data_IF_302167865988
#
_entry.id   IF_302167865988
#
_cell.length_a   1.000
_cell.length_b   1.000
_cell.length_c   1.000
_cell.angle_alpha   90.00
_cell.angle_beta   90.00
_cell.angle_gamma   90.00
#
_symmetry.space_group_name_H-M   'P 1'
#
loop_
_entity.id
_entity.type
_entity.pdbx_description
1 polymer ?
#
# COMPACT_ATOMS: atom_id res chain seq x y z
N UNK A 1 4.40 -1.74 -20.97
CA UNK A 1 5.80 -1.69 -19.89
C UNK A 1 5.66 -3.24 -19.35
N UNK A 2 6.59 -4.15 -19.27
CA UNK A 2 6.55 -5.40 -18.88
C UNK A 2 6.97 -5.35 -17.21
N UNK A 3 5.84 -4.75 -16.23
CA UNK A 3 5.71 -5.04 -15.02
C UNK A 3 6.54 -6.00 -14.47
N UNK A 4 6.46 -7.55 -14.72
CA UNK A 4 7.35 -8.49 -14.45
C UNK A 4 8.66 -8.05 -13.98
N UNK A 5 8.83 -7.95 -15.65
CA UNK A 5 10.48 -7.48 -15.82
C UNK A 5 11.11 -6.06 -15.06
N UNK A 6 10.01 -5.27 -14.97
CA UNK A 6 10.40 -3.52 -13.96
C UNK A 6 10.51 -4.06 -12.21
N UNK A 7 10.01 -5.56 -11.86
CA UNK A 7 9.83 -5.97 -10.79
C UNK A 7 10.91 -6.54 -10.12
N UNK A 8 11.86 -7.73 -11.40
CA UNK A 8 12.18 -8.91 -11.62
C UNK A 8 14.20 -7.33 -11.42
N UNK A 9 14.16 -6.72 -12.17
CA UNK A 9 14.93 -5.58 -12.14
C UNK A 9 15.23 -4.92 -10.83
N UNK A 10 14.05 -4.40 -10.51
CA UNK A 10 14.11 -4.03 -8.96
C UNK A 10 14.51 -4.94 -7.80
N UNK A 11 14.37 -5.97 -8.03
CA UNK A 11 14.63 -6.95 -6.84
C UNK A 11 16.37 -7.40 -7.03
N UNK A 12 16.34 -7.76 -8.03
CA UNK A 12 18.31 -7.63 -8.33
C UNK A 12 19.14 -6.42 -8.29
N UNK A 13 18.75 -5.66 -7.99
CA UNK A 13 19.27 -4.23 -7.60
C UNK A 13 19.03 -4.52 -6.13
N UNK A 14 18.44 -4.99 -5.77
CA UNK A 14 18.37 -5.08 -4.09
C UNK A 14 19.48 -5.72 -3.29
N UNK A 15 19.14 -7.20 -3.74
CA UNK A 15 20.16 -8.26 -3.85
C UNK A 15 21.66 -7.63 -4.33
N UNK A 16 22.20 -6.98 -5.21
CA UNK A 16 22.98 -6.16 -5.08
C UNK A 16 23.74 -5.15 -4.33
N UNK A 17 22.67 -4.06 -3.47
CA UNK A 17 23.06 -3.51 -2.67
C UNK A 17 23.28 -3.98 -1.68
N UNK A 18 22.35 -5.37 -0.92
CA UNK A 18 22.33 -6.08 0.16
C UNK A 18 23.94 -6.64 0.36
N UNK A 19 24.33 -7.51 -0.53
CA UNK A 19 25.52 -8.51 -1.02
C UNK A 19 26.70 -7.48 -1.02
N UNK A 20 26.48 -6.12 -0.74
CA UNK A 20 27.73 -5.47 -1.18
C UNK A 20 27.76 -4.55 0.35
N UNK A 21 27.16 -4.78 0.97
CA UNK A 21 27.18 -4.10 2.71
C UNK A 21 27.45 -5.83 3.57
N UNK A 22 28.76 -5.74 4.32
CA UNK A 22 28.89 -6.52 5.71
C UNK A 22 27.60 -6.16 6.71
N UNK A 23 26.08 -7.27 6.02
CA UNK A 23 24.81 -6.94 6.81
C UNK A 23 25.11 -8.15 7.43
N UNK A 24 24.51 -8.95 8.48
CA UNK A 24 24.27 -10.10 9.23
C UNK A 24 22.82 -10.41 8.40
N UNK A 25 22.47 -12.07 8.35
CA UNK A 25 21.78 -12.31 8.11
C UNK A 25 20.59 -12.12 8.11
N UNK A 26 20.16 -12.24 9.49
CA UNK A 26 19.04 -11.17 9.87
C UNK A 26 18.59 -9.67 9.41
N UNK A 27 19.60 -9.21 9.43
CA UNK A 27 19.52 -8.09 8.78
C UNK A 27 18.91 -7.82 7.15
N UNK A 28 19.38 -8.59 6.62
CA UNK A 28 19.45 -8.78 4.90
C UNK A 28 18.04 -9.43 4.92
N UNK A 29 17.13 -10.33 5.90
CA UNK A 29 16.55 -10.93 5.81
C UNK A 29 15.26 -9.53 5.91
N UNK A 30 15.30 -8.96 6.85
CA UNK A 30 14.94 -7.50 7.44
C UNK A 30 14.52 -6.59 6.48
N UNK A 31 15.67 -6.51 5.83
CA UNK A 31 15.71 -5.63 4.47
C UNK A 31 15.09 -5.48 3.15
N UNK A 32 15.19 -7.28 2.86
CA UNK A 32 14.59 -7.98 2.10
C UNK A 32 13.34 -8.00 2.18
N UNK A 33 12.26 -8.40 3.28
CA UNK A 33 11.13 -8.16 3.48
C UNK A 33 10.23 -6.57 3.20
N UNK A 34 11.39 -5.67 4.32
CA UNK A 34 10.67 -4.38 3.82
C UNK A 34 10.92 -3.73 2.33
N UNK A 35 11.87 -4.36 1.61
CA UNK A 35 11.80 -4.00 0.24
C UNK A 35 10.43 -4.88 -0.38
N UNK A 36 10.27 -5.81 -0.22
CA UNK A 36 9.13 -6.83 -0.28
C UNK A 36 8.00 -6.14 0.02
N UNK A 37 7.98 -5.62 1.24
CA UNK A 37 6.53 -4.96 1.65
C UNK A 37 6.53 -3.86 0.45
N UNK A 38 7.25 -2.96 0.75
CA UNK A 38 7.67 -1.50 0.14
C UNK A 38 6.60 -1.54 -1.14
N UNK A 39 7.52 -3.20 -2.02
CA UNK A 39 7.27 -3.12 -3.54
C UNK A 39 5.77 -3.26 -3.42
N UNK A 40 5.30 -4.43 -2.60
CA UNK A 40 3.17 -4.90 -2.26
C UNK A 40 2.52 -3.14 -2.28
N UNK A 41 3.24 -2.00 -1.57
CA UNK A 41 2.72 -0.92 -1.60
C UNK A 41 2.36 -0.15 -2.58
N UNK A 42 3.03 -0.78 -3.72
CA UNK A 42 2.53 0.12 -4.98
C UNK A 42 1.26 0.30 -5.59
N UNK A 43 0.12 -0.65 -4.73
CA UNK A 43 -1.24 -0.76 -4.88
C UNK A 43 -2.48 0.18 -4.11
N UNK A 44 -1.41 -0.11 -2.56
CA UNK A 44 -2.29 0.32 -1.34
C UNK A 44 -1.92 1.79 -1.06
N UNK A 45 -2.80 1.88 -0.56
CA UNK A 45 -3.55 3.49 0.55
C UNK A 45 -3.49 3.22 1.94
N UNK A 46 -2.53 3.86 2.56
CA UNK A 46 -2.39 3.62 4.67
C UNK A 46 -2.80 4.87 4.78
N UNK A 47 -3.99 4.72 5.91
CA UNK A 47 -4.96 5.82 6.04
C UNK A 47 -4.42 5.65 8.00
N UNK A 48 -3.70 7.05 8.46
CA UNK A 48 -3.62 7.24 9.65
C UNK A 48 -4.40 7.57 10.58
N UNK A 49 -4.74 7.70 11.71
CA UNK A 49 -5.35 7.68 12.71
C UNK A 49 -7.11 8.07 12.53
N UNK A 50 -7.75 6.81 11.61
CA UNK A 50 -8.52 6.29 11.46
C UNK A 50 -9.23 5.25 12.79
N UNK A 51 -10.11 5.87 13.66
CA UNK A 51 -10.13 5.47 14.95
C UNK A 51 -10.93 3.98 14.79
N UNK A 52 -10.02 2.74 16.05
CA UNK A 52 -10.94 1.54 15.89
C UNK A 52 -11.46 1.33 17.21
N UNK A 53 -12.90 1.76 16.14
CA UNK A 53 -15.25 1.44 16.83
C UNK A 53 -14.79 0.10 17.00
N UNK A 54 -15.54 0.13 18.06
CA UNK A 54 -15.83 -1.30 18.46
C UNK A 54 -17.75 -1.26 17.60
N UNK A 55 -17.53 -2.51 16.91
CA UNK A 55 -19.07 -2.85 16.46
C UNK A 55 -19.26 -1.90 14.95
N UNK A 56 -18.09 -1.13 14.48
CA UNK A 56 -18.07 -0.65 12.97
C UNK A 56 -16.92 -1.63 12.13
N UNK A 57 -17.66 -1.92 11.21
CA UNK A 57 -16.40 -2.72 10.33
C UNK A 57 -15.32 -1.21 9.60
N UNK A 58 -14.25 -1.82 9.57
CA UNK A 58 -13.31 -1.10 8.90
C UNK A 58 -13.52 -0.83 6.98
N UNK A 59 -14.37 -2.11 6.78
CA UNK A 59 -14.62 -1.81 5.33
C UNK A 59 -15.64 -0.43 5.00
N UNK A 60 -16.41 -0.78 6.57
CA UNK A 60 -17.87 1.01 6.17
C UNK A 60 -16.94 2.27 6.49
N UNK A 61 -15.83 2.31 6.94
CA UNK A 61 -15.39 3.11 7.53
C UNK A 61 -14.23 3.94 5.99
N UNK A 62 -13.68 2.57 5.47
CA UNK A 62 -12.86 3.17 4.59
C UNK A 62 -13.73 3.35 3.07
N UNK A 63 -15.24 2.74 2.80
CA UNK A 63 -16.34 2.93 1.63
C UNK A 63 -16.54 4.28 1.92
N UNK A 64 -17.03 4.82 3.52
CA UNK A 64 -17.51 6.54 3.52
C UNK A 64 -16.35 7.55 2.85
N UNK A 65 -15.29 7.24 3.54
CA UNK A 65 -13.73 7.56 3.56
C UNK A 65 -13.73 7.61 1.81
N UNK A 66 -13.95 6.74 0.88
CA UNK A 66 -13.63 6.55 -0.67
C UNK A 66 -14.89 7.33 -1.05
N UNK A 67 -15.90 7.03 -0.67
CA UNK A 67 -17.28 7.42 -1.89
C UNK A 67 -17.20 9.32 -1.50
N UNK A 68 -16.27 9.68 -0.29
CA UNK A 68 -16.10 11.06 -0.51
C UNK A 68 -14.70 12.15 -1.08
N UNK A 69 -13.80 11.30 -1.67
CA UNK A 69 -12.42 11.81 -2.00
C UNK A 69 -12.57 11.17 -3.36
N UNK A 70 -12.49 9.82 -3.53
CA UNK A 70 -12.07 9.35 -4.89
C UNK A 70 -13.23 8.40 -5.17
N UNK A 71 -14.75 7.94 -5.30
CA UNK A 71 -15.47 7.62 -5.44
C UNK A 71 -15.43 6.20 -6.55
N UNK A 72 -14.52 7.01 -7.65
CA UNK A 72 -14.31 5.59 -8.65
C UNK A 72 -13.04 4.80 -8.54
N UNK A 73 -12.67 4.89 -6.96
CA UNK A 73 -11.95 3.69 -6.38
C UNK A 73 -12.68 2.59 -5.68
N UNK A 74 -13.96 2.88 -5.22
CA UNK A 74 -14.46 1.83 -4.69
C UNK A 74 -14.45 0.23 -5.71
N UNK A 75 -15.24 0.39 -6.84
CA UNK A 75 -15.02 -0.67 -7.47
C UNK A 75 -13.60 -1.30 -7.78
N UNK A 76 -12.25 -0.29 -7.45
CA UNK A 76 -11.16 -1.02 -7.19
C UNK A 76 -10.57 -1.49 -6.12
N UNK A 77 -11.35 -1.19 -4.76
CA UNK A 77 -11.30 -1.70 -3.61
C UNK A 77 -11.18 -3.13 -3.65
N UNK A 78 -9.62 -3.58 -2.75
CA UNK A 78 -9.62 -5.44 -2.91
C UNK A 78 -9.62 -6.12 -1.49
N UNK A 79 -8.91 -5.18 -0.55
CA UNK A 79 -9.12 -5.53 0.55
C UNK A 79 -8.72 -4.78 1.56
N UNK A 80 -9.29 -4.32 2.91
CA UNK A 80 -9.66 -3.06 4.07
C UNK A 80 -8.88 -4.02 5.05
N UNK A 81 -7.80 -3.74 5.94
CA UNK A 81 -7.30 -4.63 7.03
C UNK A 81 -6.29 -3.31 7.88
N UNK A 82 -6.80 -3.50 9.24
CA UNK A 82 -5.11 -2.97 9.86
C UNK A 82 -3.88 -3.66 9.68
N UNK A 83 -2.95 -2.72 10.27
CA UNK A 83 -1.51 -3.07 9.93
C UNK A 83 -0.28 -2.25 11.09
N UNK A 84 0.45 -3.07 11.11
CA UNK A 84 1.17 -2.58 12.49
C UNK A 84 0.66 -3.50 14.09
N UNK A 85 1.52 -3.01 15.07
CA UNK A 85 1.39 -3.22 16.20
C UNK A 85 0.27 -2.25 17.07
N UNK A 86 -0.81 -2.78 17.89
CA UNK A 86 -1.27 -2.55 18.72
C UNK A 86 -0.63 -1.58 20.09
N UNK A 87 -0.92 -0.07 19.85
CA UNK A 87 -0.43 0.58 21.07
C UNK A 87 -1.12 1.29 21.44
N UNK A 88 -0.82 1.65 22.72
CA UNK A 88 -2.27 2.10 23.90
C UNK A 88 -2.80 3.52 23.50
N UNK A 89 -3.61 3.99 22.74
CA UNK A 89 -3.93 5.64 22.54
C UNK A 89 -4.05 5.79 21.19
N UNK A 90 -3.20 5.08 20.52
CA UNK A 90 -2.71 5.07 19.26
C UNK A 90 -3.34 4.16 18.15
N UNK A 91 -4.55 4.36 17.53
CA UNK A 91 -5.21 3.33 16.21
C UNK A 91 -3.98 3.01 15.50
N UNK A 92 -4.41 1.52 15.04
CA UNK A 92 -3.63 1.13 13.89
C UNK A 92 -3.45 1.58 12.72
N UNK A 93 -2.70 1.83 12.06
CA UNK A 93 -2.99 2.23 10.19
C UNK A 93 -3.94 1.13 9.48
N UNK A 94 -4.89 1.74 8.60
CA UNK A 94 -5.40 1.01 7.37
C UNK A 94 -5.11 0.86 6.55
N UNK A 95 -5.15 -0.33 6.10
CA UNK A 95 -4.65 -0.22 4.82
C UNK A 95 -5.52 -0.89 4.19
N UNK A 96 -5.41 -0.23 2.83
CA UNK A 96 -6.70 -0.21 1.71
C UNK A 96 -5.84 -0.58 0.17
N UNK A 97 -6.01 -1.92 0.17
CA UNK A 97 -5.49 -3.03 -1.10
C UNK A 97 -6.27 -2.77 -2.35
N UNK A 98 -5.78 -2.29 -3.42
CA UNK A 98 -7.05 -2.16 -4.71
C UNK A 98 -6.21 -3.01 -5.80
N UNK A 99 -7.25 -3.90 -6.29
CA UNK A 99 -7.00 -4.71 -7.10
C UNK A 99 -6.07 -4.28 -8.30
N UNK A 100 -5.65 -3.10 -9.04
CA UNK A 100 -4.82 -2.59 -9.98
C UNK A 100 -4.72 -1.22 -9.45
N UNK A 101 -3.41 -1.48 -8.85
CA UNK A 101 -2.58 0.17 -9.25
C UNK A 101 -2.88 1.47 -9.47
N UNK A 102 -2.93 1.12 -10.74
CA UNK A 102 -2.67 1.91 -11.59
C UNK A 102 -4.14 2.96 -12.19
N UNK A 103 -5.16 2.04 -11.48
CA UNK A 103 -6.85 3.30 -12.13
C UNK A 103 -6.90 4.02 -10.88
N UNK A 104 -6.26 4.26 -9.86
CA UNK A 104 -6.16 5.00 -8.73
C UNK A 104 -5.19 6.16 -9.67
N UNK A 105 -4.46 6.11 -10.42
CA UNK A 105 -3.52 7.19 -10.96
C UNK A 105 -4.44 7.48 -12.43
N UNK A 106 -4.57 6.69 -12.82
CA UNK A 106 -4.98 7.48 -14.26
C UNK A 106 -6.47 7.94 -14.08
N UNK A 107 -7.37 7.33 -13.24
CA UNK A 107 -8.95 8.63 -13.30
C UNK A 107 -8.89 9.90 -12.36
N UNK A 108 -7.58 10.37 -11.83
CA UNK A 108 -7.12 11.20 -11.13
C UNK A 108 -6.13 12.73 -12.34
N UNK A 109 -6.13 11.73 -13.75
CA UNK A 109 -5.47 12.56 -14.47
C UNK A 109 -6.51 12.83 -15.43
N UNK A 110 -7.49 12.04 -15.79
CA UNK A 110 -8.58 12.40 -17.12
C UNK A 110 -9.69 13.58 -16.72
N UNK A 111 -9.39 13.89 -15.42
CA UNK A 111 -10.40 15.02 -15.34
C UNK A 111 -9.54 16.49 -15.20
N UNK A 112 -8.43 16.58 -15.56
CA UNK A 112 -7.65 17.58 -15.51
C UNK A 112 -7.42 18.70 -16.92
N UNK A 113 -7.59 17.46 -17.87
CA UNK A 113 -7.27 18.02 -19.26
C UNK A 113 -8.54 17.75 -20.65
N UNK A 114 -9.42 18.56 -19.90
CA UNK A 114 -10.24 19.15 -20.88
C UNK A 114 -10.63 20.59 -20.46
N UNK A 115 -10.10 21.38 -21.22
CA UNK A 115 -10.38 23.46 -21.35
C UNK A 115 -9.96 23.51 -22.30
#
# INVERSE_FOLDING_TARGET
>A
MDMKKTIDDRLMAIEKVVSTRQLSPLQEEEIIQESVDRTLRIGNILLANVPEVKDVLDEEVANDILELIEPAALESLEKVSRIGRKIKGRPRLLRLKFKNPDMAREKANVENFQI
#
